data_IF_926170125691
#
_entry.id   IF_926170125691
#
_cell.length_a   1.000
_cell.length_b   1.000
_cell.length_c   1.000
_cell.angle_alpha   90.00
_cell.angle_beta   90.00
_cell.angle_gamma   90.00
#
_symmetry.space_group_name_H-M   'P 1'
#
loop_
_entity.id
_entity.type
_entity.pdbx_description
1 polymer ?
#
# COMPACT_ATOMS: atom_id res chain seq x y z
N UNK A 1 -15.63 -16.05 6.49
CA UNK A 1 -15.52 -15.31 5.31
C UNK A 1 -17.10 -14.28 5.36
N UNK A 2 -16.59 -12.98 4.91
CA UNK A 2 -17.35 -11.64 4.90
C UNK A 2 -18.01 -11.90 3.56
N UNK A 3 -17.74 -12.67 2.42
CA UNK A 3 -18.51 -12.75 0.84
C UNK A 3 -17.61 -13.04 0.27
N UNK A 4 -18.18 -13.23 -1.14
CA UNK A 4 -17.22 -13.91 -2.33
C UNK A 4 -16.20 -12.92 -3.27
N UNK A 5 -15.40 -13.21 -3.32
CA UNK A 5 -13.96 -12.87 -3.59
C UNK A 5 -13.01 -11.78 -2.68
N UNK A 6 -13.60 -12.14 -1.42
CA UNK A 6 -12.74 -11.44 -0.09
C UNK A 6 -11.68 -12.98 0.33
N UNK A 7 -10.77 -12.70 0.47
CA UNK A 7 -9.55 -13.33 1.49
C UNK A 7 -9.08 -12.72 2.37
N UNK A 8 -10.15 -13.48 3.39
CA UNK A 8 -9.63 -12.78 5.20
C UNK A 8 -8.24 -13.15 5.86
N UNK A 9 -7.59 -14.15 4.65
CA UNK A 9 -6.31 -14.29 5.51
C UNK A 9 -5.26 -13.55 4.63
N UNK A 10 -4.62 -12.95 5.62
CA UNK A 10 -3.38 -11.83 5.24
C UNK A 10 -2.32 -12.83 4.47
N UNK A 11 -2.23 -13.24 3.41
CA UNK A 11 -1.41 -13.81 2.85
C UNK A 11 -0.63 -12.77 1.60
N UNK A 12 -0.35 -13.64 0.96
CA UNK A 12 0.74 -13.09 -0.62
C UNK A 12 -0.33 -12.22 -1.15
N UNK A 13 -1.63 -12.44 -1.58
CA UNK A 13 -2.39 -12.09 -2.43
C UNK A 13 -2.88 -10.69 -1.66
N UNK A 14 -3.08 -10.36 -0.66
CA UNK A 14 -3.40 -9.38 0.41
C UNK A 14 -2.48 -8.54 0.52
N UNK A 15 -1.16 -9.11 0.76
CA UNK A 15 0.08 -8.38 0.86
C UNK A 15 0.92 -7.94 -0.32
N UNK A 16 0.61 -8.56 -1.39
CA UNK A 16 0.34 -7.90 -2.55
C UNK A 16 -0.04 -6.51 -2.99
N UNK A 17 -1.51 -6.54 -2.32
CA UNK A 17 -2.14 -5.37 -2.63
C UNK A 17 -1.83 -4.20 -2.12
N UNK A 18 -1.54 -4.27 -0.46
CA UNK A 18 -0.72 -3.26 0.42
C UNK A 18 0.99 -2.69 -0.50
N UNK A 19 1.69 -4.07 -1.03
CA UNK A 19 2.63 -4.05 -1.44
C UNK A 19 2.54 -2.60 -2.71
N UNK A 20 1.56 -2.57 -3.24
CA UNK A 20 1.13 -1.74 -4.63
C UNK A 20 0.86 -0.44 -3.85
N UNK A 21 -0.05 0.05 -3.08
CA UNK A 21 -0.46 1.01 -2.44
C UNK A 21 0.69 2.16 -2.03
N UNK A 22 1.38 0.88 -1.18
CA UNK A 22 2.50 1.87 -0.43
C UNK A 22 3.66 2.44 -1.21
N UNK A 23 4.01 1.31 -2.09
CA UNK A 23 4.37 1.63 -3.91
C UNK A 23 4.17 3.05 -4.42
N UNK A 24 2.65 3.22 -4.35
CA UNK A 24 2.47 4.41 -5.65
C UNK A 24 1.78 3.78 -6.47
N UNK A 25 1.31 2.78 -6.38
CA UNK A 25 0.76 1.76 -7.77
C UNK A 25 -0.87 1.15 -8.13
N UNK A 26 -1.66 2.04 -6.87
CA UNK A 26 -2.71 1.69 -6.70
C UNK A 26 -3.22 3.23 -6.25
N UNK A 27 -4.46 3.56 -6.17
CA UNK A 27 -4.96 4.34 -6.05
C UNK A 27 -5.20 4.36 -3.90
N UNK A 28 -5.05 5.36 -3.64
CA UNK A 28 -4.90 5.86 -2.12
C UNK A 28 -6.58 5.13 -1.65
N UNK A 29 -6.01 4.24 -0.59
CA UNK A 29 -7.10 3.46 -0.09
C UNK A 29 -7.99 2.39 -0.92
N UNK A 30 -7.08 2.12 -2.05
CA UNK A 30 -7.68 0.64 -2.64
C UNK A 30 -7.75 -0.82 -2.54
N UNK A 31 -6.26 -0.76 -1.69
CA UNK A 31 -5.85 -2.41 -1.64
C UNK A 31 -6.83 -2.96 -1.15
N UNK A 32 -8.04 -2.76 -0.36
CA UNK A 32 -8.87 -3.87 0.26
C UNK A 32 -10.11 -3.27 0.44
N UNK A 33 -10.62 -2.66 -0.47
CA UNK A 33 -11.81 -2.38 -0.54
C UNK A 33 -12.46 -3.71 -1.34
N UNK A 34 -13.59 -4.22 -0.52
CA UNK A 34 -14.30 -5.17 -0.95
C UNK A 34 -15.15 -5.54 -2.10
N UNK A 35 -15.14 -6.34 -3.19
CA UNK A 35 -15.54 -6.29 -4.36
C UNK A 35 -16.28 -6.00 -5.34
N UNK A 36 -17.67 -6.24 -4.20
CA UNK A 36 -18.71 -6.31 -4.53
C UNK A 36 -19.52 -5.01 -3.68
N UNK A 37 -18.32 -3.78 -3.61
CA UNK A 37 -19.21 -2.85 -3.13
C UNK A 37 -19.21 -1.89 -3.54
N UNK A 38 -20.48 -0.73 -3.64
CA UNK A 38 -20.12 0.57 -4.63
C UNK A 38 -19.18 1.36 -4.60
N UNK A 39 -18.58 1.71 -3.50
CA UNK A 39 -17.02 2.35 -3.23
C UNK A 39 -15.87 1.41 -4.15
N UNK A 40 -16.01 0.05 -4.44
CA UNK A 40 -14.78 -0.89 -5.51
C UNK A 40 -15.39 -0.38 -6.79
N UNK A 41 -16.77 -0.25 -7.27
CA UNK A 41 -17.02 0.42 -8.57
C UNK A 41 -16.92 1.81 -8.76
N UNK A 42 -16.46 2.56 -7.92
CA UNK A 42 -16.19 3.70 -8.06
C UNK A 42 -14.25 3.98 -8.37
N UNK A 43 -14.19 2.80 -7.55
CA UNK A 43 -12.68 2.89 -7.55
C UNK A 43 -12.22 2.84 -8.77
N UNK A 44 -12.62 1.77 -9.48
CA UNK A 44 -12.72 1.15 -10.71
C UNK A 44 -12.80 2.77 -11.80
N UNK A 45 -13.44 2.89 -11.51
CA UNK A 45 -14.16 4.43 -12.59
C UNK A 45 -12.79 5.14 -12.39
N UNK A 46 -12.43 5.88 -11.63
CA UNK A 46 -11.45 6.53 -10.84
C UNK A 46 -9.94 5.97 -11.69
N UNK A 47 -9.55 4.69 -11.19
CA UNK A 47 -8.50 4.26 -11.73
C UNK A 47 -8.32 4.20 -13.26
N UNK A 48 -9.53 3.74 -13.73
CA UNK A 48 -9.63 3.74 -15.19
C UNK A 48 -9.32 5.33 -15.80
N UNK A 49 -10.05 6.63 -15.09
CA UNK A 49 -9.73 7.91 -15.53
C UNK A 49 -8.87 8.18 -15.15
N UNK A 50 -7.46 7.88 -14.01
CA UNK A 50 -6.37 8.08 -13.72
C UNK A 50 -5.32 7.26 -15.16
N UNK A 51 -5.40 5.99 -15.39
CA UNK A 51 -4.73 5.58 -16.25
C UNK A 51 -4.88 5.42 -18.31
N UNK A 52 -5.75 7.10 -18.16
CA UNK A 52 -5.82 7.64 -19.52
C UNK A 52 -5.15 8.93 -19.10
N UNK A 53 -5.06 9.70 -17.67
CA UNK A 53 -4.61 11.14 -17.47
C UNK A 53 -3.51 10.94 -17.38
N UNK A 54 -2.72 9.93 -17.26
CA UNK A 54 -1.02 9.55 -17.28
C UNK A 54 -0.31 8.84 -18.36
N UNK A 55 -1.29 8.58 -19.21
CA UNK A 55 -1.03 7.95 -20.62
C UNK A 55 0.07 8.72 -21.47
N UNK A 56 0.51 8.36 -22.39
CA UNK A 56 1.14 8.83 -23.72
C UNK A 56 1.08 9.95 -24.25
N UNK A 57 -0.71 10.07 -24.13
CA UNK A 57 -1.29 10.89 -25.09
C UNK A 57 -2.04 12.00 -23.99
N UNK A 58 -1.74 11.75 -22.68
CA UNK A 58 -1.99 12.74 -21.98
C UNK A 58 -0.46 13.92 -21.55
N UNK A 59 -0.53 15.13 -21.21
CA UNK A 59 -0.26 16.35 -20.44
C UNK A 59 1.14 15.51 -19.35
N UNK A 60 0.31 14.49 -18.57
CA UNK A 60 0.87 13.97 -17.70
C UNK A 60 1.41 12.91 -17.90
N UNK A 61 2.53 12.37 -18.19
CA UNK A 61 2.86 11.27 -18.46
C UNK A 61 3.80 10.44 -17.35
N UNK A 62 3.11 9.29 -17.16
CA UNK A 62 3.87 8.66 -15.44
C UNK A 62 4.27 7.09 -16.01
N UNK A 63 5.11 6.81 -16.96
CA UNK A 63 5.62 5.49 -17.10
C UNK A 63 6.23 5.00 -16.17
N UNK A 64 5.80 3.69 -16.00
CA UNK A 64 6.53 2.81 -14.52
C UNK A 64 7.98 2.97 -14.41
N UNK A 65 8.87 2.99 -15.33
CA UNK A 65 10.20 2.76 -15.17
C UNK A 65 10.82 4.65 -14.85
N UNK A 66 9.83 5.46 -14.81
CA UNK A 66 10.22 6.64 -14.18
C UNK A 66 8.90 7.09 -12.85
N UNK A 67 8.14 6.09 -12.54
CA UNK A 67 7.73 6.28 -11.20
C UNK A 67 8.05 5.78 -10.03
N UNK A 68 8.47 4.41 -10.97
CA UNK A 68 9.32 3.29 -9.56
C UNK A 68 10.37 3.66 -9.60
N UNK A 69 11.23 3.89 -8.32
CA UNK A 69 13.24 4.24 -8.18
C UNK A 69 12.96 3.34 -6.54
N UNK A 70 14.22 3.82 -5.60
CA UNK A 70 14.61 3.28 -4.89
C UNK A 70 13.54 3.14 -3.31
N UNK A 71 13.12 4.36 -3.35
CA UNK A 71 12.41 4.67 -2.25
C UNK A 71 11.06 4.01 -2.30
N UNK A 72 10.93 3.17 -3.69
CA UNK A 72 9.68 2.74 -3.70
C UNK A 72 9.79 1.12 -3.53
N UNK A 73 11.06 1.58 -3.49
CA UNK A 73 11.11 -0.16 -2.91
C UNK A 73 11.64 -0.34 -1.76
N UNK A 74 12.24 0.57 -0.85
CA UNK A 74 12.23 1.02 0.91
C UNK A 74 10.90 0.81 1.04
N UNK A 75 10.06 1.78 0.78
CA UNK A 75 8.85 1.82 1.65
C UNK A 75 7.80 1.02 1.31
N UNK A 76 7.94 -0.26 0.45
CA UNK A 76 7.56 -1.42 0.49
C UNK A 76 8.20 -2.68 1.01
N UNK A 77 9.63 -2.39 1.02
CA UNK A 77 9.77 -3.20 2.69
C UNK A 77 9.11 -2.76 3.92
N UNK A 78 9.66 -1.47 4.41
CA UNK A 78 9.08 -1.15 5.42
C UNK A 78 7.46 -1.75 5.21
N UNK A 79 6.64 -1.55 4.82
CA UNK A 79 5.12 -1.72 4.70
C UNK A 79 5.04 -3.31 5.06
N UNK A 80 5.80 -4.03 4.41
CA UNK A 80 5.97 -5.44 4.50
C UNK A 80 6.06 -6.04 6.02
N UNK A 81 7.17 -5.37 6.53
CA UNK A 81 7.31 -5.40 8.42
C UNK A 81 6.34 -5.18 8.73
N UNK A 82 5.93 -4.08 8.52
CA UNK A 82 4.76 -3.02 9.38
C UNK A 82 3.42 -3.80 9.59
N UNK A 83 3.22 -4.54 8.47
CA UNK A 83 1.87 -5.30 8.20
C UNK A 83 2.09 -6.85 8.70
N UNK A 84 3.37 -7.37 9.09
CA UNK A 84 3.60 -8.91 9.03
C UNK A 84 2.95 -9.65 7.64
N UNK A 85 3.41 -8.96 6.52
CA UNK A 85 3.06 -9.36 5.40
C UNK A 85 3.48 -10.98 4.84
N UNK A 86 3.78 -11.36 3.59
CA UNK A 86 3.87 -12.68 3.04
C UNK A 86 5.22 -12.70 2.82
N UNK A 87 6.00 -13.53 3.67
CA UNK A 87 7.64 -14.37 3.43
C UNK A 87 7.75 -13.98 1.96
N UNK A 88 6.76 -14.64 0.84
CA UNK A 88 6.94 -14.82 -0.83
C UNK A 88 7.84 -13.32 -1.25
N UNK A 89 7.06 -11.89 -0.84
CA UNK A 89 7.70 -11.00 -0.99
C UNK A 89 9.32 -10.48 -1.20
N UNK A 90 9.96 -11.78 -0.11
CA UNK A 90 11.04 -11.51 0.12
C UNK A 90 11.72 -11.95 -1.23
N UNK A 91 11.45 -12.91 -2.07
CA UNK A 91 11.43 -13.12 -3.17
C UNK A 91 11.01 -12.21 -4.44
N UNK A 92 10.15 -11.86 -3.79
CA UNK A 92 9.01 -10.96 -5.38
C UNK A 92 9.83 -9.64 -5.63
N UNK A 93 9.74 -8.91 -4.32
CA UNK A 93 10.64 -7.50 -4.17
C UNK A 93 12.17 -7.45 -4.55
N UNK A 94 12.92 -8.21 -4.66
CA UNK A 94 14.80 -8.29 -4.74
C UNK A 94 14.11 -8.78 -6.72
N UNK A 95 13.10 -9.72 -7.48
CA UNK A 95 12.86 -9.75 -8.48
C UNK A 95 12.57 -8.52 -9.17
N UNK A 96 11.51 -7.86 -8.68
CA UNK A 96 10.90 -6.23 -9.10
C UNK A 96 12.26 -5.25 -9.22
N UNK A 97 12.67 -5.25 -8.08
CA UNK A 97 13.98 -4.73 -8.29
C UNK A 97 14.74 -4.77 -9.60
N UNK A 98 15.17 -5.66 -9.38
CA UNK A 98 16.39 -6.54 -10.66
C UNK A 98 15.11 -5.97 -12.13
N UNK A 99 14.71 -6.10 -12.28
CA UNK A 99 13.41 -5.79 -13.58
C UNK A 99 13.64 -4.48 -13.91
N UNK A 100 13.65 -3.26 -12.39
CA UNK A 100 13.68 -1.53 -12.49
C UNK A 100 14.98 -1.83 -12.57
N UNK A 101 16.12 -2.29 -12.58
CA UNK A 101 17.73 -2.42 -12.39
C UNK A 101 17.89 -1.74 -11.61
N UNK A 102 16.90 -1.88 -9.93
CA UNK A 102 17.50 -1.58 -8.39
C UNK A 102 18.01 -3.20 -8.55
N UNK A 103 18.73 -2.64 -7.38
CA UNK A 103 19.65 -3.87 -5.99
C UNK A 103 19.24 -3.94 -5.23
N UNK A 104 18.08 -4.64 -4.77
CA UNK A 104 17.91 -4.97 -3.47
C UNK A 104 18.70 -6.51 -2.62
N UNK A 105 18.71 -6.50 -1.72
CA UNK A 105 19.27 -7.29 -1.08
C UNK A 105 18.57 -7.88 -0.31
N UNK A 106 18.56 -9.38 0.68
CA UNK A 106 18.26 -9.78 1.74
C UNK A 106 18.52 -8.49 3.23
N UNK A 107 19.92 -8.66 3.34
CA UNK A 107 20.41 -7.93 3.78
C UNK A 107 19.81 -6.50 4.03
N UNK A 108 19.17 -5.66 3.39
CA UNK A 108 18.46 -4.79 2.99
C UNK A 108 16.72 -4.52 4.03
N UNK A 109 16.49 -6.38 4.15
CA UNK A 109 15.52 -6.63 4.53
C UNK A 109 15.82 -6.70 6.53
N UNK A 110 16.91 -7.32 6.58
CA UNK A 110 17.58 -7.19 8.20
C UNK A 110 18.00 -5.93 8.34
N UNK A 111 18.54 -5.00 7.55
CA UNK A 111 18.69 -3.68 8.60
C UNK A 111 17.23 -2.71 8.57
N UNK A 112 16.54 -2.85 7.63
CA UNK A 112 15.12 -2.25 8.18
C UNK A 112 14.27 -2.56 8.63
N UNK A 113 14.61 -4.74 9.13
CA UNK A 113 13.06 -4.88 10.12
C UNK A 113 14.00 -4.47 11.74
N UNK A 114 15.14 -4.02 11.45
CA UNK A 114 16.06 -3.66 13.24
C UNK A 114 15.14 -2.21 13.23
N UNK A 115 14.59 -0.96 12.79
CA UNK A 115 13.97 0.21 12.88
C UNK A 115 12.47 0.00 12.61
N UNK A 116 11.76 -0.86 12.37
CA UNK A 116 10.82 -0.60 11.37
C UNK A 116 9.88 -1.59 12.64
N UNK A 117 8.47 -1.01 13.27
CA UNK A 117 7.80 -2.00 14.20
C UNK A 117 6.54 -2.35 13.49
N UNK A 118 6.47 -3.33 14.14
CA UNK A 118 5.34 -4.40 13.75
C UNK A 118 4.07 -3.69 13.85
N UNK A 119 2.79 -3.07 13.26
CA UNK A 119 1.92 -1.82 13.35
C UNK A 119 0.27 -2.60 13.08
N UNK A 120 0.83 -3.49 12.43
CA UNK A 120 -0.53 -4.20 12.47
C UNK A 120 -0.27 -5.61 12.71
N UNK A 121 -1.42 -6.64 13.26
CA UNK A 121 -1.35 -7.90 13.10
C UNK A 121 -2.41 -8.45 12.61
N UNK A 122 -2.32 -8.84 11.09
CA UNK A 122 -3.56 -9.02 10.70
C UNK A 122 -3.39 -10.52 10.14
N UNK A 123 -4.73 -11.08 10.72
CA UNK A 123 -4.95 -12.70 10.85
C UNK A 123 -3.85 -13.63 9.22
N UNK A 124 -3.04 -14.41 10.15
CA UNK A 124 -3.21 -15.26 10.77
C UNK A 124 -2.46 -15.10 12.00
N UNK A 125 -1.50 -13.35 12.01
CA UNK A 125 -0.55 -13.12 13.25
C UNK A 125 -1.44 -11.86 14.24
N UNK A 126 -2.55 -12.22 13.91
CA UNK A 126 -3.67 -11.81 15.19
C UNK A 126 -5.14 -12.27 14.52
N UNK A 127 -6.02 -11.71 15.50
CA UNK A 127 -7.53 -12.17 15.92
C UNK A 127 -7.81 -11.54 14.41
N UNK A 128 -7.58 -10.03 13.89
CA UNK A 128 -8.81 -9.54 13.18
C UNK A 128 -8.08 -9.77 11.37
N UNK A 129 -9.07 -9.87 10.93
CA UNK A 129 -9.14 -10.24 9.44
C UNK A 129 -9.12 -8.64 8.49
N UNK A 130 -8.78 -9.20 7.27
CA UNK A 130 -8.63 -8.17 6.21
C UNK A 130 -9.64 -6.76 6.33
N UNK A 131 -10.92 -7.45 6.67
CA UNK A 131 -11.82 -6.08 6.42
C UNK A 131 -12.27 -5.79 7.66
N UNK A 132 -11.89 -6.39 8.87
CA UNK A 132 -11.84 -5.33 9.98
C UNK A 132 -10.39 -4.45 10.24
N UNK A 133 -9.11 -4.88 9.59
CA UNK A 133 -7.70 -4.20 9.30
C UNK A 133 -8.35 -2.84 8.89
N UNK A 134 -8.90 -3.65 7.04
CA UNK A 134 -9.67 -2.29 6.54
C UNK A 134 -10.29 -0.64 7.43
N UNK A 135 -11.53 -1.37 7.75
CA UNK A 135 -12.60 -0.97 8.56
C UNK A 135 -11.80 0.21 9.49
N UNK A 136 -10.70 -0.46 10.37
CA UNK A 136 -9.50 0.29 11.53
C UNK A 136 -9.07 1.42 10.74
N UNK A 137 -9.18 1.70 9.42
CA UNK A 137 -8.49 2.82 8.70
C UNK A 137 -7.33 2.02 8.05
N UNK A 138 -6.73 0.58 7.80
CA UNK A 138 -6.38 -0.06 6.53
C UNK A 138 -5.00 1.01 6.12
N UNK A 139 -4.68 0.77 5.19
CA UNK A 139 -3.58 0.91 4.59
C UNK A 139 -3.32 2.51 4.73
N UNK A 140 -4.33 3.40 4.08
CA UNK A 140 -4.17 4.74 4.81
C UNK A 140 -3.64 4.94 6.28
N UNK A 141 -4.29 4.50 7.15
CA UNK A 141 -3.65 4.68 8.58
C UNK A 141 -2.30 4.21 8.80
N UNK A 142 -1.96 3.13 7.98
CA UNK A 142 -0.25 2.87 8.46
C UNK A 142 0.51 3.34 7.41
N UNK A 143 0.02 3.73 6.18
CA UNK A 143 0.86 5.04 5.61
C UNK A 143 1.02 6.48 6.38
N UNK A 144 0.26 6.86 6.91
CA UNK A 144 0.11 7.97 7.87
C UNK A 144 1.12 7.97 8.91
N UNK A 145 0.92 6.92 9.77
CA UNK A 145 1.36 6.45 11.13
C UNK A 145 3.27 6.46 10.78
N UNK A 146 3.37 5.85 9.12
CA UNK A 146 4.84 5.61 9.05
C UNK A 146 5.50 6.87 8.41
N UNK A 147 4.82 7.47 7.80
CA UNK A 147 5.41 8.96 7.37
C UNK A 147 5.28 9.53 8.89
N UNK A 148 5.05 9.76 9.24
CA UNK A 148 4.77 10.55 10.48
C UNK A 148 5.93 10.42 11.34
N UNK A 149 6.05 9.12 11.19
CA UNK A 149 7.46 8.74 12.35
C UNK A 149 8.66 8.78 11.43
N UNK A 150 8.46 9.10 9.90
CA UNK A 150 9.49 9.42 8.95
C UNK A 150 10.32 7.57 8.70
N UNK A 151 9.53 6.87 8.73
CA UNK A 151 10.12 5.53 8.23
C UNK A 151 9.77 5.10 6.83
N UNK A 152 8.56 6.10 6.23
CA UNK A 152 8.30 6.19 4.87
C UNK A 152 9.13 7.50 4.21
N UNK A 153 9.88 6.90 3.45
CA UNK A 153 10.39 8.30 1.77
C UNK A 153 9.21 8.79 1.42
N UNK A 154 8.21 9.98 1.80
CA UNK A 154 6.79 10.16 1.15
C UNK A 154 7.16 11.10 -0.19
N UNK A 155 8.43 11.24 -0.29
CA UNK A 155 8.81 11.79 -1.72
C UNK A 155 8.70 10.75 -3.11
N UNK A 156 8.16 9.90 -2.45
CA UNK A 156 8.43 8.53 -3.59
C UNK A 156 7.25 9.01 -4.51
N UNK A 157 7.77 8.80 -6.03
CA UNK A 157 6.19 9.17 -6.89
C UNK A 157 5.56 8.38 -7.07
N UNK A 158 4.12 8.32 -7.70
CA UNK A 158 3.08 7.87 -7.54
C UNK A 158 2.51 7.73 -8.86
N UNK A 159 1.28 7.12 -9.28
CA UNK A 159 0.03 7.12 -10.18
C UNK A 159 -0.81 8.13 -9.90
N UNK A 160 -0.92 8.51 -8.48
CA UNK A 160 -1.99 9.58 -8.18
C UNK A 160 -2.16 11.08 -7.79
N UNK A 161 -0.95 10.96 -6.99
CA UNK A 161 -0.44 12.25 -6.50
C UNK A 161 0.82 12.77 -7.64
N UNK A 162 1.47 13.55 -6.97
CA UNK A 162 2.88 14.05 -6.94
C UNK A 162 3.70 12.97 -6.38
N UNK A 163 3.05 12.52 -4.79
CA UNK A 163 4.66 11.95 -3.80
C UNK A 163 3.08 10.94 -3.15
N UNK A 164 4.03 10.42 -2.46
CA UNK A 164 3.33 9.65 -1.34
C UNK A 164 2.51 10.33 -0.29
N UNK A 165 3.18 11.80 0.16
CA UNK A 165 2.40 12.40 1.16
C UNK A 165 0.97 12.63 0.41
N UNK A 166 0.40 12.53 -0.98
CA UNK A 166 -1.20 12.81 -1.55
C UNK A 166 -1.88 11.66 -1.12
N UNK A 167 -1.61 10.70 -0.50
CA UNK A 167 -2.35 9.32 0.12
C UNK A 167 -2.84 9.44 1.35
N UNK A 168 -1.95 10.40 2.10
CA UNK A 168 -2.82 10.70 3.93
C UNK A 168 -4.05 11.72 3.39
N UNK A 169 -3.89 12.84 2.06
CA UNK A 169 -4.81 13.65 2.20
C UNK A 169 -6.15 13.12 2.00
N UNK A 170 -6.43 11.54 1.46
CA UNK A 170 -7.77 11.10 0.92
C UNK A 170 -8.28 10.49 2.02
N UNK A 171 -7.71 10.28 3.40
CA UNK A 171 -8.22 10.12 4.48
C UNK A 171 -9.44 10.95 5.21
N UNK A 172 -9.28 12.33 4.72
CA UNK A 172 -10.46 12.87 4.97
C UNK A 172 -11.96 12.89 4.37
N UNK A 173 -12.37 12.11 4.04
CA UNK A 173 -13.23 11.62 3.20
C UNK A 173 -13.73 9.91 3.39
N UNK A 174 -12.94 9.45 4.47
CA UNK A 174 -13.66 8.03 4.16
C UNK A 174 -13.94 7.31 5.59
N UNK A 175 -13.94 8.09 6.48
CA UNK A 175 -14.32 7.75 8.33
C UNK A 175 -14.32 8.50 9.08
N UNK A 176 -14.95 8.60 9.75
CA UNK A 176 -14.56 9.32 11.51
C UNK A 176 -13.09 8.76 11.74
N UNK A 177 -12.28 9.18 12.46
CA UNK A 177 -10.94 8.74 13.08
C UNK A 177 -11.40 7.59 14.26
N UNK A 178 -10.77 6.74 14.10
CA UNK A 178 -10.95 5.80 15.23
C UNK A 178 -10.73 6.46 17.02
N UNK A 179 -10.04 7.46 17.05
CA UNK A 179 -10.18 8.79 18.08
C UNK A 179 -11.14 9.09 18.20
N UNK A 180 -11.94 9.83 17.35
CA UNK A 180 -13.11 10.00 17.65
C UNK A 180 -14.35 9.42 18.07
N UNK A 181 -14.02 8.08 18.56
CA UNK A 181 -15.42 7.02 19.00
C UNK A 181 -14.91 6.48 20.44
N UNK A 182 -14.03 6.80 21.14
CA UNK A 182 -13.38 6.82 22.29
C UNK A 182 -13.96 7.48 23.01
N UNK A 183 -14.91 6.35 24.42
CA UNK A 183 -15.56 7.74 25.07
C UNK A 183 -14.91 7.93 26.13
#
# INVERSE_FOLDING_TARGET
YHGEGTCTFYGTANSNQMLMEIMGLHLPGAAFIHPHSDLRHAYNIAATQQAISISRKSNDVRPIGKTIDERSFVNAVIGLLATGGSTNHTLHLPAMAAAAGIKLLWEDFEDLSEITPLLAKVYPNGSADINQFHAAGGMSFIIGELLDEGLLDGSAKTIWGENLFDYISCLLYTSPSPRDNLP
#
